data_IF_574929061011
#
_entry.id   IF_574929061011
#
_cell.length_a   1.000
_cell.length_b   1.000
_cell.length_c   1.000
_cell.angle_alpha   90.00
_cell.angle_beta   90.00
_cell.angle_gamma   90.00
#
_symmetry.space_group_name_H-M   'P 1'
#
loop_
_entity.id
_entity.type
_entity.pdbx_description
1 polymer ?
#
# COMPACT_ATOMS: atom_id res chain seq x y z
N UNK A 1 -26.29 -15.94 62.32
CA UNK A 1 -26.04 -15.32 62.91
C UNK A 1 -24.57 -15.06 62.64
N UNK A 2 -24.14 -14.25 62.09
CA UNK A 2 -23.63 -13.02 62.16
C UNK A 2 -22.84 -12.61 63.20
N UNK A 3 -21.49 -12.09 63.22
CA UNK A 3 -21.20 -10.77 63.65
C UNK A 3 -19.82 -11.07 62.90
N UNK A 4 -19.29 -9.69 61.65
CA UNK A 4 -18.98 -8.76 62.01
C UNK A 4 -17.34 -8.79 62.90
N UNK A 5 -16.46 -8.00 62.20
CA UNK A 5 -15.56 -6.58 62.48
C UNK A 5 -14.57 -6.08 61.23
N UNK A 6 -15.42 -4.60 61.02
CA UNK A 6 -15.38 -3.82 61.16
C UNK A 6 -13.82 -2.82 60.53
N UNK A 7 -14.42 -1.70 60.00
CA UNK A 7 -13.70 -0.39 59.20
C UNK A 7 -13.37 0.57 60.31
N UNK A 8 -11.93 0.94 59.98
CA UNK A 8 -11.57 2.40 59.37
C UNK A 8 -11.46 3.05 61.15
N UNK A 9 -10.62 4.07 61.30
CA UNK A 9 -9.95 5.19 60.24
C UNK A 9 -8.66 6.08 60.71
N UNK A 10 -7.95 6.68 59.24
CA UNK A 10 -7.59 7.91 59.66
C UNK A 10 -5.69 7.87 59.69
N UNK A 11 -4.96 8.50 58.35
CA UNK A 11 -4.93 9.97 58.07
C UNK A 11 -3.87 9.85 57.34
N UNK A 12 -3.98 10.61 55.89
CA UNK A 12 -3.34 11.84 55.99
C UNK A 12 -4.35 12.65 54.78
N UNK A 13 -3.99 14.07 54.61
CA UNK A 13 -4.58 15.18 53.72
C UNK A 13 -3.60 15.30 53.19
N UNK A 14 -3.22 16.14 52.10
CA UNK A 14 -2.68 17.55 51.14
C UNK A 14 -1.64 16.57 50.77
N UNK A 15 -1.33 16.68 49.68
CA UNK A 15 -0.69 17.90 48.30
C UNK A 15 -1.07 17.54 47.48
N UNK A 16 -1.48 18.60 46.04
CA UNK A 16 -1.31 18.38 45.04
C UNK A 16 0.25 18.96 44.34
N UNK A 17 0.51 18.46 43.29
CA UNK A 17 2.02 19.32 42.75
C UNK A 17 1.94 18.36 40.89
N UNK A 18 1.30 19.38 39.87
CA UNK A 18 1.62 19.11 38.45
C UNK A 18 2.73 18.59 38.29
N UNK A 19 3.13 17.60 37.37
CA UNK A 19 4.42 17.59 36.46
C UNK A 19 3.97 16.97 35.48
N UNK A 20 3.41 18.00 34.23
CA UNK A 20 3.24 17.27 32.86
C UNK A 20 4.50 18.55 32.31
N UNK A 21 4.79 17.11 31.30
CA UNK A 21 5.81 17.65 30.15
C UNK A 21 7.17 16.98 30.61
N UNK A 22 7.70 15.48 30.38
CA UNK A 22 8.11 15.05 29.91
C UNK A 22 8.70 13.60 28.92
N UNK A 23 8.02 12.71 28.58
CA UNK A 23 7.66 12.06 28.04
C UNK A 23 7.62 12.53 26.52
N UNK A 24 7.51 13.46 25.87
CA UNK A 24 7.28 13.53 24.27
C UNK A 24 8.73 13.83 23.54
N UNK A 25 9.86 14.32 24.35
CA UNK A 25 10.86 14.59 24.01
C UNK A 25 11.37 13.22 23.34
N UNK A 26 11.28 11.92 24.03
CA UNK A 26 12.25 10.57 23.78
C UNK A 26 11.66 9.58 22.43
N UNK A 27 10.23 10.08 22.32
CA UNK A 27 9.55 9.56 20.59
C UNK A 27 10.69 10.00 19.57
N UNK A 28 10.34 11.53 19.58
CA UNK A 28 11.14 12.54 18.70
C UNK A 28 12.57 12.59 17.94
N UNK A 29 13.32 12.24 19.35
CA UNK A 29 14.91 12.50 19.20
C UNK A 29 15.16 10.99 18.79
N UNK A 30 14.11 9.95 19.70
CA UNK A 30 14.69 8.43 19.36
C UNK A 30 14.45 8.08 17.73
N UNK A 31 13.37 8.61 16.94
CA UNK A 31 13.33 8.36 15.50
C UNK A 31 14.29 9.01 14.61
N UNK A 32 14.86 9.78 14.74
CA UNK A 32 15.75 10.96 14.41
C UNK A 32 17.16 10.30 14.45
N UNK A 33 17.32 9.84 15.62
CA UNK A 33 18.80 9.17 16.32
C UNK A 33 18.84 8.21 15.43
N UNK A 34 17.63 7.14 15.79
CA UNK A 34 17.51 5.75 15.06
C UNK A 34 17.92 5.71 13.53
N UNK A 35 17.18 6.86 13.05
CA UNK A 35 18.22 7.00 11.64
C UNK A 35 19.16 8.04 11.39
N UNK A 36 19.53 8.81 12.18
CA UNK A 36 21.06 8.85 12.06
C UNK A 36 21.93 7.63 12.22
N UNK A 37 21.95 7.10 13.00
CA UNK A 37 22.55 5.68 13.32
C UNK A 37 22.26 4.55 12.32
N UNK A 38 21.18 4.38 12.09
CA UNK A 38 21.16 3.67 10.78
C UNK A 38 21.92 4.16 9.34
N UNK A 39 22.12 5.16 9.22
CA UNK A 39 22.54 5.93 8.11
C UNK A 39 24.02 5.21 8.26
N UNK A 40 24.64 5.80 9.46
CA UNK A 40 26.08 5.35 10.29
C UNK A 40 26.64 3.91 10.22
N UNK A 41 25.51 3.11 10.55
CA UNK A 41 25.53 1.71 10.78
C UNK A 41 25.97 1.42 9.34
N UNK A 42 24.33 1.64 8.19
CA UNK A 42 24.97 1.54 6.96
C UNK A 42 26.06 1.45 6.08
N UNK A 43 26.35 3.11 6.46
CA UNK A 43 28.13 3.12 5.79
C UNK A 43 29.56 2.84 6.50
N UNK A 44 28.70 2.28 7.44
CA UNK A 44 29.96 1.67 8.10
C UNK A 44 30.22 0.10 7.80
N UNK A 45 28.84 -0.44 7.72
CA UNK A 45 28.13 -1.53 7.34
C UNK A 45 29.24 -1.46 5.25
N UNK A 46 28.55 -0.73 4.66
CA UNK A 46 29.08 -0.86 3.23
C UNK A 46 30.24 -0.54 3.36
N UNK A 47 31.00 0.10 4.22
CA UNK A 47 32.69 0.37 3.84
C UNK A 47 33.21 -0.70 4.15
N UNK A 48 32.77 -1.79 4.97
CA UNK A 48 33.74 -2.93 5.70
C UNK A 48 32.98 -3.99 4.75
N UNK A 49 32.62 -3.84 3.42
CA UNK A 49 32.69 -5.33 2.70
C UNK A 49 33.78 -4.87 1.32
N UNK A 50 34.73 -3.79 1.70
CA UNK A 50 35.72 -3.59 0.19
C UNK A 50 37.12 -3.57 0.57
N UNK A 51 37.21 -4.73 1.69
CA UNK A 51 38.43 -5.55 2.31
C UNK A 51 38.39 -6.95 2.09
N UNK A 52 39.13 -7.59 1.34
CA UNK A 52 39.35 -8.99 1.18
C UNK A 52 40.36 -9.57 1.73
N UNK A 53 39.58 -10.59 3.26
CA UNK A 53 40.56 -11.13 4.13
C UNK A 53 40.23 -12.47 3.66
N UNK A 54 41.40 -12.89 2.98
CA UNK A 54 41.70 -14.37 2.82
C UNK A 54 41.75 -15.34 3.99
N UNK A 55 40.89 -16.35 4.17
CA UNK A 55 40.63 -17.17 5.06
C UNK A 55 40.49 -18.61 5.13
N UNK A 56 41.31 -19.63 5.42
CA UNK A 56 41.67 -20.70 5.11
C UNK A 56 39.94 -21.74 5.60
N UNK A 57 40.12 -23.04 5.05
CA UNK A 57 38.58 -24.24 4.93
C UNK A 57 38.54 -24.70 6.44
N UNK A 58 38.16 -24.30 7.77
CA UNK A 58 37.72 -24.77 9.18
C UNK A 58 36.79 -24.38 9.52
N UNK A 59 36.39 -23.06 9.34
CA UNK A 59 35.17 -22.65 9.48
C UNK A 59 33.23 -22.39 8.93
N UNK A 60 33.34 -23.38 8.89
CA UNK A 60 31.96 -23.48 7.95
C UNK A 60 30.50 -23.85 8.00
N UNK A 61 30.18 -23.91 9.87
CA UNK A 61 29.45 -24.60 10.07
C UNK A 61 28.24 -23.10 11.00
N UNK A 62 29.16 -22.31 11.93
CA UNK A 62 28.64 -21.10 12.81
C UNK A 62 28.71 -19.87 11.99
N UNK A 63 29.44 -19.51 11.10
CA UNK A 63 28.96 -18.25 9.73
C UNK A 63 27.88 -18.48 9.18
N UNK A 64 26.96 -19.72 8.95
CA UNK A 64 26.15 -19.59 8.27
C UNK A 64 24.52 -18.87 8.86
N UNK A 65 24.62 -19.36 10.01
CA UNK A 65 23.23 -18.74 10.59
C UNK A 65 23.80 -17.02 10.98
N UNK A 66 24.58 -16.27 11.57
CA UNK A 66 25.11 -15.14 11.54
C UNK A 66 25.18 -14.43 9.84
N UNK A 67 25.28 -15.03 9.13
CA UNK A 67 25.16 -14.18 7.95
C UNK A 67 24.33 -14.47 7.37
N UNK A 68 23.22 -15.23 7.80
CA UNK A 68 21.75 -15.17 7.04
C UNK A 68 21.29 -13.86 7.82
N UNK A 69 21.36 -13.58 9.16
CA UNK A 69 20.63 -12.78 9.97
C UNK A 69 21.46 -11.28 10.14
N UNK A 70 22.64 -11.38 9.89
CA UNK A 70 23.19 -10.17 9.03
C UNK A 70 22.63 -9.55 7.54
N UNK A 71 22.23 -10.43 6.86
CA UNK A 71 21.68 -10.15 5.08
C UNK A 71 20.64 -9.92 5.61
N UNK A 72 19.77 -10.27 6.58
CA UNK A 72 18.04 -10.10 6.73
C UNK A 72 18.03 -8.54 7.72
N UNK A 73 19.26 -8.14 8.44
CA UNK A 73 19.35 -6.89 9.28
C UNK A 73 19.20 -5.93 7.85
N UNK A 74 20.65 -6.37 7.22
CA UNK A 74 20.79 -5.36 5.90
C UNK A 74 19.84 -4.99 4.85
N UNK A 75 18.94 -6.48 4.78
CA UNK A 75 17.88 -5.89 3.80
C UNK A 75 16.65 -5.00 4.40
N UNK A 76 16.87 -5.35 5.92
CA UNK A 76 15.46 -4.71 6.72
C UNK A 76 15.67 -3.32 6.63
N UNK A 77 17.07 -2.77 6.88
CA UNK A 77 17.56 -1.57 6.92
C UNK A 77 17.67 -0.36 5.78
N UNK A 78 17.87 -1.63 4.22
CA UNK A 78 18.15 -0.85 3.54
C UNK A 78 16.17 -0.73 2.92
N UNK A 79 15.47 -1.16 3.05
CA UNK A 79 14.45 -1.68 3.04
C UNK A 79 13.32 -0.02 3.39
N UNK A 80 13.72 0.10 5.06
CA UNK A 80 13.38 1.24 5.69
C UNK A 80 13.83 2.35 5.42
N UNK A 81 15.21 2.62 4.85
CA UNK A 81 15.88 3.75 3.66
C UNK A 81 15.24 3.93 2.61
N UNK A 82 14.61 3.12 1.90
CA UNK A 82 14.47 3.35 0.34
C UNK A 82 12.97 4.05 0.85
N UNK A 83 12.25 3.42 1.66
CA UNK A 83 10.94 3.93 2.20
C UNK A 83 10.96 5.50 2.50
N UNK A 84 11.22 5.36 3.60
CA UNK A 84 11.78 6.58 4.04
C UNK A 84 12.37 8.05 2.71
N UNK A 85 13.31 7.35 2.01
CA UNK A 85 13.61 8.56 1.33
C UNK A 85 12.58 9.02 -0.04
N UNK A 86 11.87 7.89 -0.40
CA UNK A 86 11.11 7.96 -1.35
C UNK A 86 9.84 8.68 -1.21
N UNK A 87 9.17 8.48 0.36
CA UNK A 87 7.96 9.59 0.61
C UNK A 87 8.77 10.86 1.32
N UNK A 88 9.73 10.99 1.28
CA UNK A 88 10.34 12.45 1.23
C UNK A 88 10.37 13.30 -0.07
N UNK A 89 10.68 11.83 -1.32
CA UNK A 89 10.76 12.71 -2.43
C UNK A 89 9.29 12.91 -2.87
N UNK A 90 8.20 12.12 -2.88
CA UNK A 90 6.99 12.51 -2.81
C UNK A 90 6.58 13.67 -2.46
N UNK A 91 6.98 14.36 -1.08
CA UNK A 91 6.70 15.44 -0.35
C UNK A 91 6.79 16.59 -1.20
N UNK A 92 7.49 16.55 -2.27
CA UNK A 92 8.37 17.83 -3.36
C UNK A 92 7.30 17.89 -4.25
N UNK A 93 5.97 17.25 -4.10
CA UNK A 93 4.59 17.68 -5.80
C UNK A 93 3.98 18.09 -4.41
N UNK A 94 3.65 19.57 -4.82
CA UNK A 94 2.43 20.28 -4.29
C UNK A 94 1.26 19.23 -4.51
N UNK A 95 0.40 18.73 -4.31
CA UNK A 95 -1.06 17.86 -4.46
C UNK A 95 -2.17 18.48 -4.18
N UNK A 96 -2.86 18.67 -5.22
CA UNK A 96 -4.42 19.31 -5.05
C UNK A 96 -5.06 18.75 -3.65
N UNK A 97 -4.68 17.92 -2.89
CA UNK A 97 -4.98 17.18 -2.12
C UNK A 97 -4.65 18.53 -0.78
N UNK A 98 -3.24 17.73 -1.00
CA UNK A 98 -2.43 18.73 -0.32
C UNK A 98 -2.87 20.47 0.20
N UNK A 99 -3.18 20.83 -1.06
CA UNK A 99 -3.47 22.29 -0.96
C UNK A 99 -5.10 22.76 -0.65
N UNK A 100 -6.12 21.59 -1.42
CA UNK A 100 -7.48 21.39 -0.90
C UNK A 100 -7.64 21.48 0.95
N UNK A 101 -6.47 20.68 1.72
CA UNK A 101 -6.41 20.83 3.12
C UNK A 101 -5.70 21.76 4.06
N UNK A 102 -5.22 22.98 3.10
CA UNK A 102 -4.93 24.25 3.59
C UNK A 102 -3.07 24.28 3.84
N UNK A 103 -2.29 23.52 3.65
CA UNK A 103 -0.85 22.92 3.94
C UNK A 103 0.02 23.43 3.13
N UNK A 104 1.05 23.72 3.30
CA UNK A 104 2.51 24.36 2.65
C UNK A 104 3.56 23.37 2.33
N UNK A 105 4.34 23.42 1.35
CA UNK A 105 5.11 22.68 0.70
C UNK A 105 6.51 22.12 1.41
N UNK A 106 6.23 22.28 3.23
CA UNK A 106 7.37 21.61 3.76
C UNK A 106 7.55 20.14 4.39
N UNK A 107 8.55 19.31 3.90
CA UNK A 107 8.74 17.84 3.67
C UNK A 107 8.44 17.30 5.61
N UNK A 108 8.37 18.36 6.71
CA UNK A 108 7.91 17.81 8.00
C UNK A 108 6.35 17.83 8.53
N UNK A 109 5.63 18.32 7.18
CA UNK A 109 3.90 18.47 7.55
C UNK A 109 2.98 17.20 7.27
N UNK A 110 3.42 16.06 6.05
CA UNK A 110 2.50 15.24 6.21
C UNK A 110 2.22 13.86 7.17
N UNK A 111 3.44 13.82 7.95
CA UNK A 111 2.85 12.62 9.87
C UNK A 111 1.58 13.52 9.71
N UNK A 112 2.37 15.13 9.85
CA UNK A 112 0.96 15.78 10.54
C UNK A 112 -0.16 15.82 9.85
N UNK A 113 -0.31 15.95 9.09
CA UNK A 113 -1.41 15.58 7.66
C UNK A 113 -1.84 14.08 7.88
N UNK A 114 -1.52 12.95 7.90
CA UNK A 114 -1.91 11.77 7.97
C UNK A 114 -2.82 11.71 10.21
N UNK A 115 -2.21 12.60 10.59
CA UNK A 115 -2.09 12.96 11.90
C UNK A 115 -3.75 13.29 12.05
N UNK A 116 -4.40 14.36 10.73
CA UNK A 116 -5.59 15.35 10.90
C UNK A 116 -6.68 14.56 10.57
N UNK A 117 -6.68 13.16 10.28
CA UNK A 117 -7.77 12.33 9.63
C UNK A 117 -7.34 11.09 10.50
N UNK A 118 -9.09 10.91 11.71
CA UNK A 118 -9.34 10.36 12.35
C UNK A 118 -9.93 9.14 11.86
N UNK A 119 -10.52 9.24 10.83
CA UNK A 119 -12.02 8.55 10.05
C UNK A 119 -11.52 8.56 8.64
N UNK A 120 -12.14 7.14 8.08
CA UNK A 120 -12.09 7.00 6.25
C UNK A 120 -12.97 7.97 6.33
N UNK A 121 -14.25 8.54 6.15
CA UNK A 121 -15.16 9.50 6.03
C UNK A 121 -14.51 10.90 5.61
N UNK A 122 -13.74 11.46 6.31
CA UNK A 122 -12.84 13.11 6.40
C UNK A 122 -11.60 12.42 5.33
N UNK A 123 -11.40 11.01 5.36
CA UNK A 123 -10.19 10.95 3.71
C UNK A 123 -10.94 11.56 2.94
N UNK A 124 -12.38 10.56 2.71
CA UNK A 124 -13.23 10.67 1.66
C UNK A 124 -14.20 11.86 1.38
N UNK A 125 -14.28 12.93 2.35
CA UNK A 125 -14.91 14.45 1.74
C UNK A 125 -13.67 15.17 1.33
N UNK A 126 -12.53 14.99 1.95
CA UNK A 126 -11.17 15.59 1.39
C UNK A 126 -11.00 15.05 -0.04
N UNK A 127 -11.31 14.39 -0.26
CA UNK A 127 -11.00 13.61 -1.83
C UNK A 127 -12.15 14.40 -2.22
N UNK A 128 -13.43 14.80 -2.19
CA UNK A 128 -14.52 15.25 -2.72
C UNK A 128 -14.04 16.46 -2.68
N UNK A 129 -14.02 17.57 -2.27
CA UNK A 129 -13.51 18.47 -1.66
C UNK A 129 -12.15 19.08 -2.74
N UNK A 130 -11.35 18.34 -2.77
CA UNK A 130 -10.49 18.32 -4.06
C UNK A 130 -10.34 17.80 -5.58
N UNK A 131 -12.24 17.81 -5.49
CA UNK A 131 -12.76 17.86 -7.02
C UNK A 131 -12.91 16.50 -7.80
N UNK A 132 -12.67 15.32 -7.12
CA UNK A 132 -13.27 13.88 -7.27
C UNK A 132 -14.55 13.76 -7.00
N UNK A 133 -15.29 13.64 -7.89
CA UNK A 133 -16.87 13.54 -7.96
C UNK A 133 -17.68 12.00 -8.21
N UNK A 134 -17.26 11.84 -8.93
CA UNK A 134 -17.39 10.12 -9.52
C UNK A 134 -16.23 9.43 -10.09
N UNK A 135 -16.56 8.10 -9.47
CA UNK A 135 -15.37 6.99 -10.13
C UNK A 135 -16.20 5.72 -10.31
N UNK A 136 -15.68 4.96 -11.30
CA UNK A 136 -15.88 3.69 -10.76
C UNK A 136 -14.44 2.54 -10.37
N UNK A 137 -14.63 1.60 -9.61
CA UNK A 137 -13.85 0.69 -9.07
C UNK A 137 -13.77 -0.53 -9.88
N UNK A 138 -12.02 -1.11 -9.85
CA UNK A 138 -11.75 -2.46 -10.09
C UNK A 138 -10.63 -2.48 -9.62
N UNK A 139 -10.75 -3.97 -8.88
CA UNK A 139 -9.76 -4.70 -8.29
C UNK A 139 -9.00 -5.83 -9.17
N UNK A 140 -7.42 -5.94 -8.58
CA UNK A 140 -6.88 -6.97 -9.19
C UNK A 140 -6.44 -7.23 -8.37
N UNK A 141 -6.37 -8.94 -7.79
CA UNK A 141 -5.21 -9.44 -6.87
C UNK A 141 -4.58 -10.65 -7.30
N UNK A 142 -3.49 -9.87 -6.67
CA UNK A 142 -2.47 -11.07 -7.24
C UNK A 142 -2.64 -12.36 -6.52
N UNK A 143 -2.04 -13.81 -7.35
CA UNK A 143 -2.23 -14.99 -6.88
C UNK A 143 -1.15 -15.91 -7.17
N UNK A 144 0.26 -14.95 -7.45
CA UNK A 144 1.49 -15.61 -7.49
C UNK A 144 1.95 -16.54 -6.22
N UNK A 145 2.91 -17.29 -6.60
CA UNK A 145 3.33 -18.13 -5.65
C UNK A 145 4.43 -17.05 -4.74
N UNK A 146 4.73 -15.82 -4.40
CA UNK A 146 5.46 -15.34 -4.01
C UNK A 146 4.93 -15.07 -2.29
N UNK A 147 3.29 -15.18 -2.94
CA UNK A 147 2.82 -14.42 -1.05
C UNK A 147 2.56 -15.73 -0.39
N UNK A 148 3.40 -17.08 -0.70
CA UNK A 148 3.18 -18.00 0.53
C UNK A 148 4.72 -17.56 1.54
N UNK A 149 5.34 -16.77 0.71
CA UNK A 149 7.15 -16.30 1.89
C UNK A 149 7.04 -14.74 1.95
N UNK A 150 6.16 -14.05 1.28
CA UNK A 150 6.71 -12.38 0.95
C UNK A 150 5.70 -12.20 2.47
N UNK A 151 5.27 -12.92 3.60
CA UNK A 151 4.69 -12.65 4.62
C UNK A 151 5.55 -12.76 6.02
N UNK A 152 6.71 -13.28 5.25
CA UNK A 152 7.78 -13.70 6.71
C UNK A 152 7.80 -12.61 7.92
N UNK A 153 8.04 -11.41 7.18
CA UNK A 153 8.10 -10.20 8.58
C UNK A 153 7.16 -9.52 9.29
N UNK A 154 6.64 -8.82 7.98
CA UNK A 154 5.42 -8.49 7.73
C UNK A 154 3.90 -8.90 8.30
N UNK A 155 3.74 -10.38 8.42
CA UNK A 155 2.42 -11.34 8.56
C UNK A 155 2.92 -12.63 9.18
N UNK A 156 3.70 -12.62 10.31
CA UNK A 156 4.73 -13.62 11.02
C UNK A 156 4.76 -14.86 10.59
N UNK A 157 4.99 -14.75 9.01
CA UNK A 157 5.76 -15.94 8.26
C UNK A 157 4.54 -17.00 7.69
N UNK A 158 3.42 -16.47 7.64
CA UNK A 158 2.14 -16.86 7.23
C UNK A 158 2.30 -16.42 5.64
N UNK A 159 1.29 -17.18 4.95
CA UNK A 159 1.16 -16.22 3.68
C UNK A 159 -0.20 -14.98 3.63
N UNK A 160 0.63 -14.46 2.70
CA UNK A 160 -0.01 -13.43 2.26
C UNK A 160 -1.93 -13.44 1.71
N UNK A 161 -2.29 -14.17 1.75
CA UNK A 161 -3.63 -15.04 1.74
C UNK A 161 -3.99 -15.81 2.68
N UNK A 162 -3.21 -16.13 3.71
CA UNK A 162 -3.88 -16.92 4.97
C UNK A 162 -5.36 -16.65 5.30
N UNK A 163 -6.10 -17.41 5.41
CA UNK A 163 -7.91 -16.55 5.86
C UNK A 163 -7.29 -17.53 7.68
N UNK A 164 -8.10 -16.13 8.10
CA UNK A 164 -7.91 -16.60 9.99
C UNK A 164 -9.68 -15.51 10.11
N UNK A 165 -10.12 -16.17 10.97
CA UNK A 165 -11.72 -16.07 11.40
C UNK A 165 -11.47 -14.97 12.25
N UNK A 166 -10.17 -14.33 12.54
CA UNK A 166 -10.47 -13.35 13.56
C UNK A 166 -9.70 -11.99 12.83
N UNK A 167 -8.56 -12.31 12.30
CA UNK A 167 -7.61 -11.86 11.73
C UNK A 167 -7.94 -11.72 10.37
N UNK A 168 -7.80 -10.24 9.54
CA UNK A 168 -8.09 -10.30 8.56
C UNK A 168 -6.61 -10.15 7.89
N UNK A 169 -6.25 -10.81 6.80
CA UNK A 169 -5.19 -10.62 6.60
C UNK A 169 -4.55 -9.36 5.00
N UNK A 170 -3.60 -9.15 4.63
CA UNK A 170 -3.45 -7.44 3.96
C UNK A 170 -4.16 -7.45 3.38
N UNK A 171 -4.40 -7.98 2.31
CA UNK A 171 -5.32 -8.24 0.97
C UNK A 171 -6.71 -7.61 1.47
N UNK A 172 -7.47 -8.65 2.22
CA UNK A 172 -8.55 -8.74 3.04
C UNK A 172 -8.60 -6.83 3.49
N UNK A 173 -7.67 -6.52 4.60
CA UNK A 173 -7.36 -5.04 4.86
C UNK A 173 -7.90 -4.04 3.70
N UNK A 174 -6.69 -4.31 2.53
CA UNK A 174 -6.56 -3.15 2.15
C UNK A 174 -8.34 -3.03 0.70
N UNK A 175 -8.78 -4.26 0.52
CA UNK A 175 -10.07 -4.19 -0.02
C UNK A 175 -10.73 -3.62 0.48
N UNK A 176 -10.75 -3.61 2.03
CA UNK A 176 -12.00 -3.14 3.02
C UNK A 176 -12.04 -1.87 3.24
N UNK A 177 -10.66 -1.18 3.38
CA UNK A 177 -10.19 0.19 3.65
C UNK A 177 -10.29 1.33 2.27
N UNK A 178 -9.96 0.93 1.15
CA UNK A 178 -9.93 1.41 0.06
C UNK A 178 -11.11 1.20 -0.62
N UNK A 179 -12.03 -0.19 -0.17
CA UNK A 179 -13.40 -0.04 -1.15
C UNK A 179 -14.43 0.96 0.21
N UNK A 180 -14.38 1.20 1.35
CA UNK A 180 -15.10 2.03 1.95
C UNK A 180 -14.75 3.33 2.06
N UNK A 181 -13.29 4.25 1.79
CA UNK A 181 -13.05 5.36 1.02
C UNK A 181 -13.62 5.62 -0.13
N UNK A 182 -13.28 4.74 -1.26
CA UNK A 182 -13.94 5.46 -2.45
C UNK A 182 -15.61 5.04 -3.01
N UNK A 183 -16.03 3.90 -2.09
CA UNK A 183 -17.45 3.40 -2.33
C UNK A 183 -18.40 4.89 -2.21
N UNK A 184 -18.27 6.20 -1.86
CA UNK A 184 -19.17 7.26 -2.06
C UNK A 184 -19.13 7.84 -3.79
N UNK A 185 -17.94 7.41 -3.89
CA UNK A 185 -17.84 7.95 -5.26
C UNK A 185 -18.03 7.09 -6.52
N UNK A 186 -18.02 5.44 -6.08
CA UNK A 186 -18.86 4.75 -7.07
C UNK A 186 -20.15 5.05 -7.66
N UNK A 187 -20.22 4.75 -9.38
CA UNK A 187 -21.31 5.35 -9.55
C UNK A 187 -22.64 4.49 -9.57
N UNK A 188 -22.29 3.18 -9.69
CA UNK A 188 -23.43 2.33 -10.14
C UNK A 188 -23.00 1.18 -9.06
N UNK A 189 -22.19 0.62 -7.90
CA UNK A 189 -21.93 -0.61 -7.15
C UNK A 189 -21.34 -1.15 -7.87
N UNK A 190 -21.17 -1.42 -9.35
CA UNK A 190 -20.39 -2.25 -9.85
C UNK A 190 -19.26 -2.70 -10.11
N UNK A 191 -18.52 -3.33 -9.03
CA UNK A 191 -17.05 -3.70 -9.15
C UNK A 191 -16.74 -5.04 -9.86
N UNK A 192 -16.05 -4.75 -10.72
CA UNK A 192 -15.05 -5.92 -11.26
C UNK A 192 -13.55 -6.36 -10.84
N UNK A 193 -13.71 -7.25 -10.45
CA UNK A 193 -12.68 -8.21 -9.47
C UNK A 193 -11.84 -9.04 -10.18
N UNK A 194 -10.12 -8.79 -10.45
CA UNK A 194 -9.84 -9.78 -11.43
C UNK A 194 -8.83 -10.59 -10.37
N UNK A 195 -8.93 -11.83 -10.55
CA UNK A 195 -7.28 -12.72 -9.99
C UNK A 195 -6.15 -12.89 -11.27
N UNK A 196 -5.19 -12.74 -11.07
CA UNK A 196 -3.76 -13.19 -11.92
C UNK A 196 -2.39 -13.72 -11.43
N UNK A 197 -2.18 -14.48 -12.03
CA UNK A 197 -0.40 -14.77 -11.77
C UNK A 197 -0.78 -16.38 -10.30
N UNK A 198 -1.93 -16.62 -10.73
CA UNK A 198 -2.34 -17.91 -10.36
C UNK A 198 -1.69 -19.02 -11.48
N UNK A 199 -1.73 -20.46 -11.05
CA UNK A 199 -1.34 -21.43 -11.87
C UNK A 199 -2.17 -21.53 -13.33
N UNK A 200 -2.99 -21.02 -13.75
CA UNK A 200 -3.92 -21.20 -14.74
C UNK A 200 -3.74 -20.18 -15.89
N UNK A 201 -3.59 -18.96 -15.19
CA UNK A 201 -3.64 -17.44 -16.09
C UNK A 201 -2.24 -17.19 -16.09
N UNK A 202 -1.25 -17.86 -15.32
CA UNK A 202 0.23 -17.48 -15.90
C UNK A 202 0.81 -15.57 -15.68
N UNK A 203 1.33 -15.61 -16.67
CA UNK A 203 1.55 -14.02 -16.77
C UNK A 203 1.04 -13.05 -18.12
N UNK A 204 -0.03 -14.78 -18.56
CA UNK A 204 -0.76 -14.14 -19.66
C UNK A 204 -2.42 -13.59 -19.91
N UNK A 205 -3.01 -13.91 -18.72
CA UNK A 205 -4.03 -13.24 -19.13
C UNK A 205 -4.86 -13.37 -17.49
N UNK A 206 -5.88 -12.43 -17.35
CA UNK A 206 -6.93 -12.66 -15.91
C UNK A 206 -8.15 -13.66 -15.83
N UNK A 207 -7.98 -14.07 -14.81
CA UNK A 207 -9.95 -14.49 -14.19
C UNK A 207 -10.60 -13.77 -13.54
N UNK A 208 -12.20 -13.68 -13.93
CA UNK A 208 -12.95 -13.21 -13.03
C UNK A 208 -13.14 -13.97 -11.57
N UNK A 209 -13.10 -13.11 -10.70
CA UNK A 209 -14.00 -13.88 -9.24
C UNK A 209 -14.96 -14.31 -9.32
N UNK A 210 -15.93 -14.13 -9.92
CA UNK A 210 -17.30 -14.99 -10.35
C UNK A 210 -16.81 -15.73 -11.46
N UNK A 211 -17.32 -17.07 -11.01
CA UNK A 211 -17.35 -18.20 -12.05
C UNK A 211 -18.30 -18.02 -13.18
N UNK A 212 -19.46 -17.13 -12.92
CA UNK A 212 -20.55 -16.64 -14.48
C UNK A 212 -20.04 -15.58 -14.81
N UNK A 213 -18.67 -14.74 -14.65
CA UNK A 213 -18.17 -13.72 -15.18
C UNK A 213 -19.26 -12.38 -14.90
N UNK A 214 -19.99 -12.51 -14.01
CA UNK A 214 -20.23 -11.39 -13.36
C UNK A 214 -19.83 -10.35 -12.19
N UNK A 215 -19.67 -8.88 -12.26
CA UNK A 215 -19.30 -8.04 -11.13
C UNK A 215 -19.68 -8.46 -9.76
N UNK A 216 -19.33 -7.73 -9.00
CA UNK A 216 -19.55 -7.69 -7.56
C UNK A 216 -20.24 -6.76 -7.60
N UNK A 217 -21.07 -6.52 -6.14
CA UNK A 217 -21.97 -5.40 -5.71
C UNK A 217 -21.48 -5.01 -4.33
N UNK A 218 -20.89 -3.65 -4.70
CA UNK A 218 -19.91 -3.10 -3.40
C UNK A 218 -19.23 -3.88 -2.76
N UNK A 219 -18.21 -2.98 -1.60
CA UNK A 219 -16.88 -3.57 -1.47
C UNK A 219 -16.89 -4.82 -0.70
N UNK A 220 -18.35 -4.88 0.00
CA UNK A 220 -18.76 -5.97 0.92
C UNK A 220 -19.06 -7.67 -0.43
N UNK A 221 -19.29 -7.32 -0.72
CA UNK A 221 -19.62 -8.54 -1.72
C UNK A 221 -18.04 -8.82 -2.29
N UNK A 222 -17.21 -8.14 -2.72
CA UNK A 222 -15.72 -8.23 -3.12
C UNK A 222 -14.85 -8.99 -1.90
N UNK A 223 -15.04 -8.60 -1.02
CA UNK A 223 -14.66 -9.42 0.23
C UNK A 223 -15.31 -10.62 0.46
N UNK A 224 -16.66 -11.08 0.12
CA UNK A 224 -17.35 -12.48 0.25
C UNK A 224 -16.31 -12.75 -0.70
N UNK A 225 -16.20 -12.55 -1.82
CA UNK A 225 -15.89 -13.30 -3.32
C UNK A 225 -14.35 -13.44 -3.19
N UNK A 226 -13.67 -12.50 -2.77
CA UNK A 226 -12.05 -13.41 -2.22
C UNK A 226 -12.24 -14.58 -1.42
N UNK A 227 -12.66 -14.37 -0.01
CA UNK A 227 -12.74 -15.51 0.88
C UNK A 227 -13.37 -16.70 0.45
N UNK A 228 -14.41 -16.90 -0.72
CA UNK A 228 -14.48 -18.06 -1.15
C UNK A 228 -13.60 -18.34 -2.38
N UNK A 229 -12.88 -17.50 -3.18
CA UNK A 229 -12.06 -17.98 -4.28
C UNK A 229 -10.66 -18.65 -3.96
N UNK A 230 -10.00 -17.74 -2.76
CA UNK A 230 -8.88 -18.07 -2.17
C UNK A 230 -8.34 -19.45 -2.12
N UNK A 231 -9.00 -20.27 -1.19
CA UNK A 231 -8.79 -21.52 -1.28
C UNK A 231 -8.76 -22.45 -2.31
N UNK A 232 -9.56 -21.74 -3.42
CA UNK A 232 -9.91 -22.41 -4.57
C UNK A 232 -8.68 -22.30 -5.57
N UNK A 233 -7.72 -21.14 -5.86
CA UNK A 233 -7.05 -20.59 -6.45
C UNK A 233 -5.46 -21.02 -6.15
N UNK A 234 -4.66 -22.26 -7.09
CA UNK A 234 -3.63 -22.75 -6.67
C UNK A 234 -2.65 -21.40 -7.58
N UNK A 235 -2.18 -21.08 -6.24
CA UNK A 235 -1.07 -19.90 -6.69
C UNK A 235 0.10 -20.42 -7.80
N UNK A 236 0.91 -19.35 -8.94
CA UNK A 236 1.55 -19.35 -9.77
C UNK A 236 2.19 -18.43 -10.04
N UNK A 237 2.54 -18.51 -11.34
CA UNK A 237 3.68 -17.16 -12.04
C UNK A 237 3.90 -17.63 -13.59
N UNK A 238 4.76 -16.53 -13.87
CA UNK A 238 5.62 -15.50 -13.08
C UNK A 238 4.29 -14.02 -13.44
N UNK A 239 5.04 -13.03 -12.79
CA UNK A 239 3.86 -12.20 -12.03
C UNK A 239 4.24 -10.68 -13.37
N UNK A 240 2.81 -10.36 -13.51
CA UNK A 240 2.80 -9.50 -14.59
C UNK A 240 1.94 -8.39 -14.78
N UNK A 241 1.32 -7.35 -14.51
CA UNK A 241 0.57 -6.58 -14.65
C UNK A 241 -0.08 -6.34 -15.81
N UNK A 242 0.61 -6.55 -17.27
CA UNK A 242 0.12 -5.55 -18.32
C UNK A 242 -1.66 -6.82 -18.44
N UNK A 243 -1.32 -7.58 -18.35
CA UNK A 243 -2.94 -8.59 -18.81
C UNK A 243 -4.15 -7.66 -17.80
N UNK A 244 -3.45 -7.48 -16.36
CA UNK A 244 -4.69 -7.16 -15.67
C UNK A 244 -4.69 -5.04 -16.25
N UNK A 245 -3.93 -4.50 -16.43
CA UNK A 245 -3.98 -3.22 -16.87
C UNK A 245 -5.34 -3.22 -18.36
N UNK A 246 -4.55 -4.24 -19.31
CA UNK A 246 -5.15 -4.08 -20.42
C UNK A 246 -6.78 -4.56 -20.48
N UNK A 247 -7.03 -5.11 -19.03
CA UNK A 247 -8.08 -5.60 -18.80
C UNK A 247 -9.37 -4.30 -18.41
N UNK A 248 -8.49 -3.71 -17.71
CA UNK A 248 -8.85 -2.47 -17.03
C UNK A 248 -9.07 -1.10 -18.33
N UNK A 249 -8.31 -1.25 -19.38
CA UNK A 249 -8.64 -0.83 -20.10
C UNK A 249 -9.75 -0.93 -21.13
N UNK A 250 -10.05 -1.65 -21.20
CA UNK A 250 -10.85 -2.60 -22.23
C UNK A 250 -12.57 -2.45 -21.58
N UNK A 251 -12.70 -2.36 -20.25
CA UNK A 251 -13.64 -1.83 -19.25
C UNK A 251 -13.70 -0.83 -19.27
N UNK A 252 -12.98 0.57 -19.27
CA UNK A 252 -12.88 2.36 -19.33
C UNK A 252 -12.93 2.48 -20.99
N UNK A 253 -12.49 1.55 -21.76
CA UNK A 253 -13.07 1.50 -23.22
C UNK A 253 -14.07 1.92 -23.50
N UNK A 254 -14.89 0.47 -22.92
CA UNK A 254 -16.64 0.06 -23.35
C UNK A 254 -17.18 1.11 -22.43
N UNK A 255 -17.04 1.55 -21.24
CA UNK A 255 -17.86 2.63 -20.26
C UNK A 255 -17.51 4.17 -20.70
N UNK A 256 -16.53 4.45 -21.35
CA UNK A 256 -16.05 6.12 -21.32
C UNK A 256 -16.10 6.60 -19.76
N UNK A 257 -16.21 5.95 -18.90
CA UNK A 257 -15.82 6.52 -17.64
C UNK A 257 -14.94 6.36 -16.82
N UNK A 258 -14.49 7.47 -15.78
CA UNK A 258 -13.31 7.43 -15.00
C UNK A 258 -13.40 6.03 -14.45
N UNK A 259 -12.31 5.00 -14.26
CA UNK A 259 -11.83 4.49 -13.06
C UNK A 259 -10.99 4.07 -12.57
N UNK A 260 -10.95 4.16 -11.50
CA UNK A 260 -9.31 3.67 -10.39
C UNK A 260 -9.32 2.04 -10.65
N UNK A 261 -8.33 1.71 -11.34
CA UNK A 261 -7.52 0.28 -10.68
C UNK A 261 -6.91 0.13 -9.73
N UNK A 262 -7.57 -0.82 -8.73
CA UNK A 262 -6.62 -0.88 -7.43
C UNK A 262 -6.00 -2.32 -7.83
N UNK A 263 -4.42 -2.58 -7.83
CA UNK A 263 -3.81 -3.85 -7.66
C UNK A 263 -2.76 -3.79 -5.97
N UNK A 264 -3.51 -4.99 -5.81
CA UNK A 264 -3.18 -5.47 -4.34
C UNK A 264 -2.15 -6.93 -4.86
N UNK A 265 -0.46 -6.67 -4.75
CA UNK A 265 0.37 -7.64 -4.71
C UNK A 265 1.39 -7.25 -3.86
N UNK A 266 2.15 -8.47 -4.17
CA UNK A 266 3.62 -8.57 -3.45
C UNK A 266 4.60 -7.78 -3.89
N UNK A 267 4.64 -7.50 -4.92
CA UNK A 267 5.64 -6.20 -5.71
C UNK A 267 6.93 -7.32 -6.39
N UNK A 268 6.38 -8.70 -6.71
CA UNK A 268 7.93 -9.08 -7.32
C UNK A 268 7.33 -9.20 -8.63
N UNK A 269 7.07 -8.22 -9.39
CA UNK A 269 7.27 -8.35 -11.16
C UNK A 269 8.38 -8.74 -11.38
N UNK A 270 7.98 -9.70 -12.53
CA UNK A 270 9.49 -10.33 -13.30
C UNK A 270 8.93 -9.86 -14.64
N UNK A 271 8.15 -9.35 -15.35
CA UNK A 271 7.54 -9.09 -16.30
C UNK A 271 7.63 -7.11 -17.13
N UNK A 272 8.88 -6.46 -16.15
CA UNK A 272 9.39 -4.72 -15.97
C UNK A 272 8.36 -4.47 -17.16
N UNK A 273 9.31 -4.19 -18.57
CA UNK A 273 9.08 -3.85 -19.79
C UNK A 273 7.27 -3.64 -20.31
N UNK A 274 6.76 -5.03 -19.90
CA UNK A 274 5.61 -4.91 -20.26
C UNK A 274 4.57 -4.35 -19.41
N UNK A 275 5.12 -4.15 -18.05
CA UNK A 275 4.50 -3.75 -17.09
C UNK A 275 4.21 -2.39 -17.48
N UNK A 276 5.53 -1.69 -18.00
CA UNK A 276 5.72 -0.22 -18.53
C UNK A 276 4.81 -0.12 -19.39
N UNK A 277 4.99 -0.73 -20.28
CA UNK A 277 4.47 -0.13 -21.73
C UNK A 277 2.45 -0.38 -21.17
N UNK A 278 2.49 -1.27 -20.72
CA UNK A 278 0.94 -1.38 -20.35
C UNK A 278 0.52 -0.34 -19.27
N UNK A 279 1.20 0.44 -18.49
CA UNK A 279 0.58 1.62 -17.76
C UNK A 279 1.23 3.07 -18.77
N UNK A 280 1.98 2.78 -19.91
CA UNK A 280 2.06 4.20 -20.94
C UNK A 280 0.95 4.07 -21.32
N UNK A 281 0.17 2.50 -22.01
CA UNK A 281 -0.92 2.39 -22.49
C UNK A 281 -2.20 3.48 -22.47
N UNK A 282 -2.06 2.71 -20.75
CA UNK A 282 -3.36 2.95 -19.89
C UNK A 282 -3.44 4.83 -19.33
N UNK A 283 -2.48 5.21 -19.93
CA UNK A 283 -2.22 6.94 -19.47
C UNK A 283 -2.96 7.58 -20.65
N UNK A 284 -3.59 6.91 -22.01
CA UNK A 284 -4.35 7.14 -22.77
C UNK A 284 -5.81 7.21 -22.58
N UNK A 285 -6.06 6.42 -21.42
CA UNK A 285 -7.58 6.47 -21.11
C UNK A 285 -7.86 7.33 -19.28
N UNK A 286 -9.24 7.23 -19.18
CA UNK A 286 -9.75 8.10 -17.89
C UNK A 286 -9.36 7.09 -16.94
N UNK A 287 -8.06 6.31 -16.69
CA UNK A 287 -8.02 5.17 -15.82
C UNK A 287 -6.39 5.75 -14.87
N UNK A 288 -6.62 5.67 -13.87
CA UNK A 288 -5.91 5.86 -12.38
C UNK A 288 -5.56 4.42 -12.11
N UNK A 289 -4.26 4.19 -11.85
CA UNK A 289 -3.50 2.97 -11.06
C UNK A 289 -2.96 3.60 -10.04
N UNK A 290 -3.72 2.40 -8.86
CA UNK A 290 -3.01 2.31 -7.97
C UNK A 290 -2.47 1.21 -7.23
N UNK A 291 -1.36 0.57 -6.98
CA UNK A 291 -0.85 -0.57 -7.00
C UNK A 291 -0.44 -0.35 -4.76
N UNK A 292 -0.70 -1.19 -4.63
CA UNK A 292 -0.63 -1.16 -3.00
C UNK A 292 0.04 -2.67 -3.21
N UNK A 293 1.72 -2.68 -2.62
CA UNK A 293 2.38 -3.66 -2.11
C UNK A 293 2.19 -3.86 -0.33
N UNK A 294 1.61 -5.02 -0.81
CA UNK A 294 1.51 -5.51 0.49
C UNK A 294 2.85 -6.69 0.91
N UNK A 295 2.92 -7.05 1.59
CA UNK A 295 4.09 -8.11 2.12
C UNK A 295 5.65 -7.03 2.39
N UNK A 296 6.40 -8.19 2.52
CA UNK A 296 8.01 -8.03 2.62
C UNK A 296 8.70 -6.96 1.86
N UNK A 297 8.39 -7.04 0.33
CA UNK A 297 8.92 -6.27 -0.62
C UNK A 297 10.04 -8.08 -1.50
N UNK A 298 10.96 -6.88 -1.83
CA UNK A 298 10.79 -5.32 -2.01
C UNK A 298 10.48 -4.55 -3.08
N UNK A 299 10.86 -3.43 -2.83
CA UNK A 299 9.39 -2.60 -3.82
C UNK A 299 10.05 -1.59 -4.79
N UNK A 300 11.46 -1.36 -4.81
CA UNK A 300 12.35 -0.54 -5.80
C UNK A 300 12.03 -0.09 -7.20
N UNK A 301 11.21 -1.41 -7.81
CA UNK A 301 10.59 -1.15 -9.31
C UNK A 301 9.25 -0.77 -9.32
N UNK A 302 8.61 -1.09 -7.97
CA UNK A 302 7.34 -0.18 -7.67
C UNK A 302 7.61 1.31 -7.89
N UNK A 303 8.41 1.66 -6.97
CA UNK A 303 9.00 2.60 -6.83
C UNK A 303 9.71 3.54 -8.38
N UNK A 304 10.01 2.53 -8.88
CA UNK A 304 10.73 3.23 -10.40
C UNK A 304 8.99 3.99 -11.05
N UNK A 305 8.33 2.78 -11.04
CA UNK A 305 6.98 2.73 -11.96
C UNK A 305 6.25 4.02 -11.75
N UNK A 306 5.95 4.27 -10.45
CA UNK A 306 5.06 5.75 -9.80
C UNK A 306 6.27 6.82 -10.80
N UNK A 307 7.44 7.03 -10.27
CA UNK A 307 8.34 8.17 -10.96
C UNK A 307 8.78 8.26 -12.24
N UNK A 308 9.43 7.21 -12.58
CA UNK A 308 10.54 7.53 -13.55
C UNK A 308 9.66 6.94 -15.23
N UNK A 309 8.67 7.38 -15.73
CA UNK A 309 7.90 6.48 -16.78
C UNK A 309 7.78 7.82 -17.78
N UNK A 310 8.32 8.02 -18.58
CA UNK A 310 8.74 9.08 -19.13
C UNK A 310 7.42 9.34 -20.29
N UNK A 311 7.00 8.18 -21.25
CA UNK A 311 6.21 8.66 -22.27
C UNK A 311 4.78 8.31 -21.48
N UNK A 312 4.42 8.70 -20.34
CA UNK A 312 2.84 8.76 -19.86
C UNK A 312 2.14 9.85 -20.11
N UNK A 313 1.31 9.77 -20.40
CA UNK A 313 0.98 11.29 -20.97
C UNK A 313 0.10 12.23 -19.89
N UNK A 314 0.16 12.33 -18.54
CA UNK A 314 -0.33 12.28 -17.49
C UNK A 314 0.51 10.90 -16.36
N UNK A 315 0.99 11.57 -14.78
CA UNK A 315 1.01 10.94 -13.95
C UNK A 315 -0.34 9.62 -13.60
N UNK A 316 0.04 8.66 -13.77
CA UNK A 316 -1.71 7.85 -13.84
C UNK A 316 -1.14 6.37 -12.78
N UNK A 317 -0.23 6.13 -12.07
CA UNK A 317 0.31 4.90 -11.21
C UNK A 317 0.81 5.72 -10.07
N UNK A 318 0.24 4.95 -8.62
CA UNK A 318 0.45 5.38 -7.64
C UNK A 318 1.13 4.29 -6.78
N UNK A 319 2.16 3.78 -5.93
CA UNK A 319 2.43 2.69 -5.95
C UNK A 319 2.17 3.15 -3.73
N UNK A 320 1.82 2.55 -3.25
CA UNK A 320 2.03 2.34 -1.81
C UNK A 320 2.31 1.44 -1.53
N UNK A 321 3.37 0.84 -0.26
CA UNK A 321 3.45 -0.11 0.97
C UNK A 321 3.06 0.17 1.68
N UNK A 322 1.64 -0.54 1.99
CA UNK A 322 0.67 -0.54 2.82
C UNK A 322 1.24 -1.01 4.42
N UNK A 323 2.00 -1.75 4.59
CA UNK A 323 2.98 -2.24 6.22
C UNK A 323 3.50 -0.96 6.67
N UNK A 324 4.25 -0.40 5.52
CA UNK A 324 5.38 0.83 6.12
C UNK A 324 4.20 2.09 6.24
N UNK A 325 3.21 1.76 5.94
CA UNK A 325 2.41 3.02 6.66
C UNK A 325 1.43 2.70 7.77
N UNK A 326 0.64 1.56 7.95
CA UNK A 326 -0.58 1.19 8.79
C UNK A 326 0.58 0.58 10.53
N UNK A 327 2.15 0.31 9.94
CA UNK A 327 2.55 0.18 11.67
C UNK A 327 3.30 1.63 11.96
N UNK A 328 3.45 2.58 11.38
CA UNK A 328 3.75 3.72 11.66
C UNK A 328 3.02 5.09 11.85
N UNK A 329 1.25 4.50 11.89
CA UNK A 329 0.52 5.60 11.64
C UNK A 329 -0.22 5.80 13.67
N UNK A 330 -0.60 6.37 13.95
CA UNK A 330 -1.84 6.64 14.65
C UNK A 330 -3.15 6.06 14.49
N UNK A 331 -3.51 6.60 13.39
CA UNK A 331 -4.32 6.18 12.50
C UNK A 331 -4.32 5.18 11.05
N UNK A 332 -4.49 4.18 11.73
CA UNK A 332 -3.74 3.16 10.51
C UNK A 332 -4.42 3.45 9.03
N UNK A 333 -5.91 3.13 9.95
CA UNK A 333 -6.74 3.15 8.18
C UNK A 333 -6.74 4.58 7.38
N UNK A 334 -6.95 5.38 8.03
CA UNK A 334 -7.22 6.92 6.96
C UNK A 334 -5.89 7.40 7.21
N UNK A 335 -4.55 7.41 7.40
CA UNK A 335 -3.47 6.96 7.14
C UNK A 335 -3.07 6.31 5.88
N UNK A 336 -3.88 4.98 5.50
CA UNK A 336 -3.29 4.15 3.97
C UNK A 336 -4.44 4.75 3.34
N UNK A 337 -5.65 4.88 3.84
CA UNK A 337 -6.25 5.49 2.35
C UNK A 337 -5.97 6.98 1.93
N UNK A 338 -5.44 7.83 2.87
CA UNK A 338 -4.80 9.33 2.46
C UNK A 338 -3.79 9.33 1.05
N UNK A 339 -2.67 7.94 2.13
CA UNK A 339 -1.62 8.27 1.11
C UNK A 339 -1.92 7.70 0.08
N UNK A 340 -3.17 6.41 -0.44
CA UNK A 340 -3.55 5.56 -1.41
C UNK A 340 -4.11 6.74 -2.46
N UNK A 341 -4.57 7.82 -2.06
CA UNK A 341 -5.13 8.56 -2.73
C UNK A 341 -4.91 10.34 -2.88
N UNK A 342 -3.60 10.34 -2.93
CA UNK A 342 -3.16 11.44 -2.34
C UNK A 342 -2.64 11.92 -4.17
N UNK A 343 -2.65 11.24 -5.40
CA UNK A 343 -2.31 11.53 -6.12
C UNK A 343 -4.24 11.50 -7.33
N UNK A 344 -5.01 11.35 -6.64
CA UNK A 344 -6.30 10.60 -7.72
C UNK A 344 -6.91 11.83 -7.91
N UNK A 345 -6.80 13.06 -6.85
CA UNK A 345 -7.85 14.14 -7.30
C UNK A 345 -6.87 15.30 -8.17
N UNK A 346 -5.50 15.14 -8.59
CA UNK A 346 -4.88 15.70 -9.85
C UNK A 346 -4.66 14.98 -10.81
N UNK A 347 -4.73 13.39 -10.97
CA UNK A 347 -4.92 12.13 -12.00
C UNK A 347 -6.26 12.81 -12.52
N UNK A 348 -7.48 12.87 -11.97
CA UNK A 348 -8.49 13.18 -12.05
C UNK A 348 -8.74 14.40 -13.08
N UNK A 349 -8.41 15.53 -12.45
CA UNK A 349 -8.27 16.71 -12.97
C UNK A 349 -7.48 16.54 -14.40
N UNK A 350 -6.65 16.26 -14.59
CA UNK A 350 -5.33 15.81 -15.79
C UNK A 350 -6.29 15.07 -16.37
N UNK A 351 -7.04 14.02 -16.39
CA UNK A 351 -8.13 13.53 -17.51
C UNK A 351 -9.28 14.17 -17.69
N UNK A 352 -9.32 15.46 -17.00
CA UNK A 352 -10.55 16.13 -17.43
C UNK A 352 -10.01 17.41 -18.48
N UNK A 353 -8.85 17.22 -18.12
CA UNK A 353 -8.49 18.87 -18.84
C UNK A 353 -7.98 17.92 -20.50
N UNK A 354 -7.48 16.58 -20.66
CA UNK A 354 -7.33 16.00 -21.76
C UNK A 354 -7.96 15.77 -22.57
N UNK A 355 -9.63 15.82 -22.11
CA UNK A 355 -10.80 15.30 -22.22
C UNK A 355 -10.71 14.36 -22.67
N UNK A 356 -10.67 13.00 -22.10
CA UNK A 356 -10.60 11.73 -21.89
C UNK A 356 -11.95 11.25 -21.77
N UNK A 357 -12.47 11.78 -20.80
CA UNK A 357 -14.10 11.39 -20.28
C UNK A 357 -15.10 11.05 -21.59
N UNK A 358 -15.55 10.32 -21.56
CA UNK A 358 -16.75 9.67 -22.52
C UNK A 358 -16.21 9.81 -23.51
N UNK A 359 -15.54 9.50 -23.57
CA UNK A 359 -14.71 8.89 -24.91
C UNK A 359 -14.62 7.40 -25.82
N UNK A 360 -15.88 7.04 -26.22
CA UNK A 360 -16.38 5.62 -26.56
C UNK A 360 -15.43 5.43 -28.06
N UNK A 361 -14.91 4.34 -27.85
CA UNK A 361 -14.38 3.64 -29.16
C UNK A 361 -15.79 3.16 -29.93
N UNK A 362 -16.04 4.02 -31.08
CA UNK A 362 -17.31 3.19 -31.60
C UNK A 362 -16.83 1.50 -32.33
N UNK A 363 -17.66 0.62 -31.64
CA UNK A 363 -17.84 -0.11 -32.50
C UNK A 363 -17.99 -0.60 -34.32
N UNK A 364 -17.15 -0.96 -34.40
CA UNK A 364 -16.96 -0.97 -35.72
C UNK A 364 -17.38 -2.55 -36.22
#
# INVERSE_FOLDING_TARGET
MAEELKMVPQSEASSSMEIEGSNLYYSLFGVVVASGLAYVAYKILMNRSNHPKSISPAHHVKNSQENRQRRGTEEILASVYSSARFQAARLRRSSCLVKALGISDKNKDFEKIADKFHTIEEVSEAVRNAGVDSSNLIFGIDFTKSNLYSGRYTFNGNSLHHLDENTPNPYQRVITILGKTLAPFDKDGIIPVFGFGDYTTEDKRVFNFNDDDSYCHGFENVLKVYNEKVPKVKLGGPTDFAPLIREAIRIVEKSGEYHILVIIGDGQVTAERRTQDAIVEASHYPLSIIMVGVGDGPWEIMEEFDDKLPKRKFDNFQFIHFESIVDNAEFPEPSFALNALMEIPDQFKQIKVQGLLGRKVSEE
#
